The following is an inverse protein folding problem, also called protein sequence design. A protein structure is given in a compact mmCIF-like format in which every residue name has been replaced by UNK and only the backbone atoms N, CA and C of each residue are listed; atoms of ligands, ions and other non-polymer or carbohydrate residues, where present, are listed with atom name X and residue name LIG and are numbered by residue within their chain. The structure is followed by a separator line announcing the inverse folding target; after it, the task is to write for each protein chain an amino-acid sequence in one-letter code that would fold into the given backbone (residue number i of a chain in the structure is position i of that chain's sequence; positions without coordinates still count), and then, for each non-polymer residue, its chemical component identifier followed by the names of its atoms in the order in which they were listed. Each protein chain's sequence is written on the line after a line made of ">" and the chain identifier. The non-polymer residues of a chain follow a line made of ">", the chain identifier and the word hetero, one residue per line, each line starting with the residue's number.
data_IF_298471116491
#
_entry.id   IF_298471116491
#
_cell.length_a   1.000
_cell.length_b   1.000
_cell.length_c   1.000
_cell.angle_alpha   90.00
_cell.angle_beta   90.00
_cell.angle_gamma   90.00
#
_symmetry.space_group_name_H-M   'P 1'
#
loop_
_entity.id
_entity.type
_entity.pdbx_description
1 polymer ?
#
# COMPACT_ATOMS: atom_id res chain seq x y z
N UNK A 1 -11.69 42.88 -10.66
CA UNK A 1 -11.57 41.67 -9.91
C UNK A 1 -11.07 40.67 -10.58
N UNK A 2 -9.92 39.78 -10.41
CA UNK A 2 -9.00 39.10 -11.06
C UNK A 2 -10.16 37.80 -11.27
N UNK A 3 -10.75 37.46 -12.00
CA UNK A 3 -11.45 36.23 -11.86
C UNK A 3 -10.62 35.21 -11.59
N UNK A 4 -11.45 33.86 -10.56
CA UNK A 4 -10.81 32.51 -9.48
C UNK A 4 -10.66 31.93 -10.92
N UNK A 5 -11.04 32.15 -12.24
CA UNK A 5 -10.45 31.29 -13.13
C UNK A 5 -9.13 31.40 -13.43
N UNK A 6 -8.58 32.82 -13.58
CA UNK A 6 -6.99 33.07 -13.54
C UNK A 6 -6.29 32.49 -12.62
N UNK A 7 -6.69 32.62 -11.75
CA UNK A 7 -5.65 32.12 -10.50
C UNK A 7 -5.82 30.92 -10.86
N UNK A 8 -6.55 29.98 -10.75
CA UNK A 8 -6.87 28.69 -10.92
C UNK A 8 -5.63 27.66 -12.25
N UNK A 9 -5.40 28.74 -13.19
CA UNK A 9 -4.73 28.77 -14.37
C UNK A 9 -3.12 29.24 -14.11
N UNK A 10 -2.87 30.24 -13.26
CA UNK A 10 -1.93 30.58 -12.90
C UNK A 10 -1.23 29.50 -11.66
N UNK A 11 -1.88 29.08 -11.23
CA UNK A 11 -1.39 27.91 -10.30
C UNK A 11 -1.24 26.67 -11.29
N UNK A 12 -1.70 26.30 -12.29
CA UNK A 12 -1.48 25.20 -13.15
C UNK A 12 0.03 25.39 -13.55
N UNK A 13 0.15 26.67 -14.38
CA UNK A 13 1.12 27.05 -15.29
C UNK A 13 2.66 26.79 -14.19
N UNK A 14 2.40 27.62 -12.62
CA UNK A 14 3.79 27.14 -12.04
C UNK A 14 4.07 25.94 -11.82
N UNK A 15 2.70 24.83 -11.50
CA UNK A 15 3.41 23.35 -11.53
C UNK A 15 4.62 22.98 -12.47
N UNK A 16 4.03 23.46 -14.02
CA UNK A 16 4.85 22.91 -14.99
C UNK A 16 6.05 23.27 -14.97
N UNK A 17 6.75 24.55 -14.80
CA UNK A 17 8.15 25.15 -15.21
C UNK A 17 9.43 24.86 -14.19
N UNK A 18 8.98 23.68 -13.36
CA UNK A 18 9.96 22.28 -12.99
C UNK A 18 10.82 22.19 -14.10
N UNK A 19 11.57 22.91 -14.68
CA UNK A 19 12.48 22.34 -15.55
C UNK A 19 13.78 21.28 -14.84
N UNK A 20 13.78 19.95 -15.21
CA UNK A 20 14.41 19.41 -14.63
C UNK A 20 15.87 19.44 -15.34
N UNK A 21 16.22 20.18 -14.86
CA UNK A 21 18.52 19.88 -15.01
C UNK A 21 18.18 18.64 -14.73
N UNK A 22 18.53 17.88 -15.91
CA UNK A 22 19.06 16.65 -16.02
C UNK A 22 20.46 16.80 -15.64
N UNK A 23 21.20 16.58 -14.81
CA UNK A 23 22.81 16.73 -14.61
C UNK A 23 23.28 15.21 -15.20
N UNK A 24 23.95 15.75 -16.36
CA UNK A 24 25.01 14.88 -16.89
C UNK A 24 25.92 14.52 -15.97
N UNK A 25 25.40 13.22 -15.01
CA UNK A 25 26.43 12.54 -13.97
C UNK A 25 26.73 11.06 -14.67
N UNK A 26 27.81 10.71 -15.55
CA UNK A 26 27.76 8.90 -16.07
C UNK A 26 27.60 8.73 -14.24
N UNK A 27 26.46 8.61 -14.29
CA UNK A 27 25.92 7.84 -12.88
C UNK A 27 25.97 6.01 -13.35
N UNK A 28 26.81 5.15 -12.50
CA UNK A 28 27.07 3.94 -12.50
C UNK A 28 25.72 3.80 -12.41
N UNK A 29 24.89 3.14 -12.70
CA UNK A 29 23.56 2.44 -12.93
C UNK A 29 23.79 1.66 -11.89
N UNK A 30 22.99 2.26 -10.72
CA UNK A 30 23.10 1.15 -9.23
C UNK A 30 21.33 0.89 -9.09
N UNK A 31 20.78 0.08 -9.48
CA UNK A 31 19.23 -0.25 -9.63
C UNK A 31 19.10 -0.38 -8.31
N UNK A 32 17.91 0.40 -7.87
CA UNK A 32 17.87 0.22 -6.39
C UNK A 32 17.00 -1.60 -6.15
N UNK A 33 17.66 -2.38 -5.79
CA UNK A 33 16.49 -3.45 -5.42
C UNK A 33 15.52 -3.36 -4.37
N UNK A 34 14.29 -3.77 -4.70
CA UNK A 34 13.21 -4.02 -3.53
C UNK A 34 13.12 -5.61 -3.62
N UNK A 35 12.83 -5.61 -2.47
CA UNK A 35 12.37 -6.88 -2.03
C UNK A 35 11.03 -6.65 -1.68
N UNK A 36 10.10 -7.99 -1.63
CA UNK A 36 8.81 -8.43 -0.85
C UNK A 36 7.65 -7.64 -1.64
N UNK A 37 7.94 -7.45 -2.93
CA UNK A 37 6.90 -6.86 -4.04
C UNK A 37 6.07 -6.54 -4.39
N UNK A 38 5.33 -8.36 -3.32
CA UNK A 38 3.78 -8.80 -3.17
C UNK A 38 3.26 -7.37 -2.48
N UNK A 39 4.06 -6.44 -1.16
CA UNK A 39 3.37 -5.53 -0.87
C UNK A 39 2.64 -4.25 -1.91
N UNK A 40 3.23 -4.64 -2.93
CA UNK A 40 2.33 -3.57 -4.06
C UNK A 40 0.87 -4.20 -4.76
N UNK A 41 0.68 -5.24 -4.98
CA UNK A 41 -0.45 -5.93 -5.33
C UNK A 41 -1.48 -5.57 -5.08
N UNK A 42 -2.40 -4.92 -5.56
CA UNK A 42 -3.91 -4.45 -4.64
C UNK A 42 -4.63 -5.55 -3.93
N UNK A 43 -4.90 -5.78 -2.99
CA UNK A 43 -5.52 -7.40 -1.86
C UNK A 43 -7.15 -7.36 -2.36
N UNK A 44 -8.10 -6.65 -3.17
CA UNK A 44 -9.33 -6.31 -3.13
C UNK A 44 -9.81 -6.44 -4.15
N UNK A 45 -11.11 -6.80 -4.69
CA UNK A 45 -11.57 -7.13 -6.13
C UNK A 45 -12.16 -5.58 -6.57
N UNK A 46 -12.42 -4.79 -5.41
CA UNK A 46 -12.94 -3.81 -6.04
C UNK A 46 -12.05 -2.64 -6.49
N UNK A 47 -11.10 -2.16 -5.88
CA UNK A 47 -9.74 -1.74 -6.23
C UNK A 47 -9.48 -2.24 -7.60
N UNK A 48 -8.87 -3.27 -7.30
CA UNK A 48 -8.48 -3.78 -8.89
C UNK A 48 -9.56 -3.69 -9.80
N UNK A 49 -10.71 -3.88 -9.91
CA UNK A 49 -11.44 -3.69 -10.71
C UNK A 49 -11.86 -2.13 -10.96
N UNK A 50 -11.30 -1.20 -10.26
CA UNK A 50 -11.60 0.14 -10.63
C UNK A 50 -10.14 0.73 -10.90
N UNK A 51 -8.84 -0.25 -11.57
CA UNK A 51 -7.94 0.21 -12.06
C UNK A 51 -6.75 0.64 -10.66
N UNK A 52 -6.78 0.15 -9.34
CA UNK A 52 -6.03 0.00 -8.43
C UNK A 52 -6.15 1.13 -7.80
N UNK A 53 -7.38 1.55 -8.06
CA UNK A 53 -7.58 3.12 -6.75
C UNK A 53 -7.70 2.79 -5.79
N UNK A 54 -7.63 3.61 -4.80
CA UNK A 54 -8.13 3.42 -3.00
C UNK A 54 -7.91 4.49 -2.26
N UNK A 55 -7.03 5.22 -2.72
CA UNK A 55 -6.38 6.30 -1.60
C UNK A 55 -7.07 7.78 -1.62
N UNK A 56 -7.98 7.77 -2.16
CA UNK A 56 -9.26 9.00 -2.11
C UNK A 56 -10.65 8.21 -1.93
N UNK A 57 -10.84 6.79 -2.54
CA UNK A 57 -12.45 6.36 -2.98
C UNK A 57 -12.78 6.39 -1.44
N UNK A 58 -14.37 6.19 -1.31
CA UNK A 58 -14.93 6.15 -0.41
C UNK A 58 -14.70 4.98 0.81
N UNK A 59 -14.25 5.54 2.18
CA UNK A 59 -13.94 4.66 3.07
C UNK A 59 -15.25 3.18 2.94
N UNK A 60 -13.89 2.16 2.96
CA UNK A 60 -13.93 0.64 2.79
C UNK A 60 -13.69 -0.32 3.83
N UNK A 61 -13.81 -1.59 4.44
CA UNK A 61 -13.42 -2.11 4.88
C UNK A 61 -11.47 -2.49 4.53
N UNK A 62 -11.84 -2.63 3.17
CA UNK A 62 -10.39 -2.70 2.72
C UNK A 62 -9.43 -1.30 2.67
N UNK A 63 -9.48 -0.40 3.38
CA UNK A 63 -9.16 1.29 3.55
C UNK A 63 -7.97 1.22 4.23
N UNK A 64 -7.48 0.14 4.86
CA UNK A 64 -6.22 -0.36 5.50
C UNK A 64 -4.79 -0.61 4.51
N UNK A 65 -4.86 -1.16 3.34
CA UNK A 65 -3.86 -1.40 2.49
C UNK A 65 -3.69 0.12 1.68
N UNK A 66 -5.47 0.57 1.62
CA UNK A 66 -5.50 1.87 0.49
C UNK A 66 -4.86 3.40 1.25
N UNK A 67 -5.40 3.68 2.51
CA UNK A 67 -5.80 4.79 3.04
C UNK A 67 -6.21 4.71 4.36
N UNK A 68 -5.64 4.18 5.69
CA UNK A 68 -6.05 3.97 6.93
C UNK A 68 -6.55 5.53 7.30
N UNK A 69 -6.38 6.45 7.43
CA UNK A 69 -7.29 7.53 7.41
C UNK A 69 -8.77 7.92 6.88
N UNK A 70 -9.15 6.82 6.27
CA UNK A 70 -10.68 6.69 5.86
C UNK A 70 -11.99 6.09 6.74
N UNK A 71 -11.08 6.03 7.71
CA UNK A 71 -11.84 4.79 8.94
C UNK A 71 -12.94 5.73 9.48
N UNK A 72 -12.33 6.85 9.83
CA UNK A 72 -13.19 7.67 10.91
C UNK A 72 -14.32 7.98 10.24
N UNK A 73 -14.21 8.08 8.76
CA UNK A 73 -15.57 8.41 7.85
C UNK A 73 -16.22 7.18 7.70
N UNK A 74 -16.17 6.31 7.91
CA UNK A 74 -16.98 5.07 8.09
C UNK A 74 -18.53 4.60 8.31
N UNK A 75 -19.46 5.16 7.50
CA UNK A 75 -20.55 4.53 8.17
C UNK A 75 -21.14 3.42 9.21
N UNK A 76 -20.29 2.22 9.07
CA UNK A 76 -20.46 1.61 10.12
C UNK A 76 -19.38 1.53 11.12
N UNK A 77 -19.75 1.10 12.18
CA UNK A 77 -18.92 1.20 13.64
C UNK A 77 -17.80 0.17 13.33
N UNK A 78 -18.13 -0.99 12.68
CA UNK A 78 -17.14 -1.92 12.64
C UNK A 78 -17.34 -2.98 11.27
N UNK A 79 -16.41 -3.57 10.53
CA UNK A 79 -16.03 -4.08 9.67
C UNK A 79 -14.58 -5.33 9.36
N UNK A 80 -15.00 -6.24 8.85
CA UNK A 80 -14.41 -7.14 8.06
C UNK A 80 -14.13 -8.12 6.91
N UNK A 81 -13.14 -8.30 6.63
CA UNK A 81 -13.37 -8.24 5.17
C UNK A 81 -12.16 -9.92 4.98
N UNK A 82 -12.21 -10.65 4.38
CA UNK A 82 -11.49 -11.37 3.56
C UNK A 82 -11.37 -11.46 2.08
N UNK A 83 -10.25 -11.29 1.81
CA UNK A 83 -10.10 -11.29 0.11
C UNK A 83 -8.98 -12.55 -0.22
N UNK A 84 -9.17 -13.06 -1.87
CA UNK A 84 -9.12 -14.17 -1.86
C UNK A 84 -8.54 -13.75 -3.04
N UNK A 85 -7.41 -14.11 -4.22
CA UNK A 85 -6.65 -13.55 -5.34
C UNK A 85 -5.74 -14.27 -5.98
N UNK A 86 -6.32 -15.13 -6.35
CA UNK A 86 -5.79 -16.36 -7.38
C UNK A 86 -4.45 -15.06 -8.25
N UNK A 87 -3.91 -15.55 -8.05
CA UNK A 87 -2.18 -14.57 -8.89
C UNK A 87 -1.67 -15.20 -10.11
N UNK A 88 -1.66 -14.70 -11.37
CA UNK A 88 -1.24 -15.15 -12.59
C UNK A 88 -1.61 -16.40 -12.55
N UNK A 89 -3.08 -16.92 -12.09
CA UNK A 89 -3.69 -18.51 -12.54
C UNK A 89 -3.50 -19.01 -13.96
N UNK A 90 -3.71 -18.19 -14.85
CA UNK A 90 -3.03 -18.54 -16.31
C UNK A 90 -1.98 -18.72 -16.85
N UNK A 91 -0.70 -18.67 -15.92
CA UNK A 91 0.58 -18.75 -16.43
C UNK A 91 1.30 -19.62 -15.16
N UNK A 92 0.62 -19.48 -13.74
CA UNK A 92 1.17 -20.40 -12.50
C UNK A 92 -0.50 -20.72 -11.58
N UNK A 93 -0.81 -21.62 -11.66
CA UNK A 93 -1.71 -22.22 -11.41
C UNK A 93 -1.59 -22.14 -9.32
N UNK A 94 -0.58 -22.01 -8.72
CA UNK A 94 -0.31 -22.06 -7.32
C UNK A 94 0.43 -20.87 -6.62
N UNK A 95 -0.09 -19.84 -7.49
CA UNK A 95 0.32 -18.69 -6.92
C UNK A 95 -0.83 -17.90 -6.29
N UNK A 96 -1.11 -17.26 -4.74
CA UNK A 96 -2.41 -17.10 -4.68
C UNK A 96 -1.96 -15.60 -3.36
N UNK A 97 -2.90 -14.72 -3.18
CA UNK A 97 -2.75 -13.81 -2.32
C UNK A 97 -3.92 -14.20 -1.62
N UNK A 98 -4.02 -14.02 0.04
CA UNK A 98 -4.72 -14.24 0.91
C UNK A 98 -5.29 -12.52 1.91
N UNK A 99 -5.92 -11.98 1.82
CA UNK A 99 -5.89 -10.74 2.66
C UNK A 99 -7.15 -10.52 3.97
N UNK A 100 -6.64 -9.98 4.75
CA UNK A 100 -7.99 -10.25 6.10
C UNK A 100 -7.70 -9.02 6.57
N UNK A 101 -8.60 -7.83 6.31
CA UNK A 101 -8.64 -6.45 7.10
C UNK A 101 -9.95 -6.72 7.92
N UNK A 102 -9.60 -6.05 8.92
CA UNK A 102 -10.86 -5.31 9.71
C UNK A 102 -10.68 -3.94 10.99
N UNK A 103 -11.66 -3.27 10.87
CA UNK A 103 -11.59 -1.81 11.65
C UNK A 103 -12.38 -2.46 12.78
N UNK A 104 -12.32 -0.88 13.46
CA UNK A 104 -13.48 -0.44 14.35
C UNK A 104 -13.56 0.47 14.93
N UNK A 105 -14.59 1.56 15.04
CA UNK A 105 -14.66 3.04 15.44
C UNK A 105 -14.68 3.10 17.03
N UNK A 106 -13.48 3.93 17.74
CA UNK A 106 -13.90 4.05 18.68
C UNK A 106 -14.30 5.79 18.85
N UNK A 107 -16.04 5.51 19.12
CA UNK A 107 -16.49 6.56 18.96
C UNK A 107 -16.52 7.20 17.78
N UNK A 108 -16.75 8.74 17.71
CA UNK A 108 -16.92 8.97 16.39
C UNK A 108 -15.83 9.79 15.62
N UNK A 109 -14.87 9.73 16.16
CA UNK A 109 -13.39 11.11 15.90
C UNK A 109 -12.27 10.07 15.40
N UNK A 110 -12.29 8.61 16.29
CA UNK A 110 -10.87 7.84 15.74
C UNK A 110 -11.77 6.45 15.56
N UNK A 111 -10.76 5.58 15.28
CA UNK A 111 -10.49 3.90 14.46
C UNK A 111 -9.65 2.94 15.12
N UNK A 112 -9.60 2.51 15.37
CA UNK A 112 -8.48 1.13 15.14
C UNK A 112 -8.73 0.25 14.18
N UNK A 113 -7.90 -0.35 13.16
CA UNK A 113 -7.55 -1.20 12.34
C UNK A 113 -6.03 -1.87 12.20
N UNK A 114 -7.14 -3.15 11.70
CA UNK A 114 -5.59 -3.90 11.40
C UNK A 114 -5.96 -5.01 10.22
N UNK A 115 -4.61 -5.71 9.52
CA UNK A 115 -4.92 -6.16 8.46
C UNK A 115 -3.50 -7.62 8.30
N UNK A 116 -4.02 -8.65 7.67
CA UNK A 116 -3.20 -9.42 7.53
C UNK A 116 -3.14 -9.71 6.55
N UNK A 117 -1.93 -9.88 5.81
CA UNK A 117 -1.36 -10.71 4.05
C UNK A 117 -0.69 -11.80 3.86
N UNK A 118 -1.23 -13.03 3.37
CA UNK A 118 -0.28 -13.75 3.54
C UNK A 118 -0.54 -14.39 1.35
N UNK A 119 0.93 -13.78 1.09
CA UNK A 119 1.24 -14.53 -0.39
C UNK A 119 2.14 -15.89 -1.02
N UNK A 120 1.41 -16.53 -1.69
CA UNK A 120 2.36 -17.57 -1.80
C UNK A 120 2.58 -17.66 -3.05
N UNK A 121 4.17 -17.77 -3.36
CA UNK A 121 4.58 -17.75 -4.50
C UNK A 121 4.53 -19.32 -5.21
N UNK A 122 4.03 -19.92 -4.85
CA UNK A 122 3.65 -21.73 -5.15
C UNK A 122 4.69 -22.27 -5.14
N UNK A 123 4.64 -23.70 -5.76
CA UNK A 123 5.73 -24.37 -5.71
C UNK A 123 6.47 -24.61 -6.87
N UNK A 124 7.87 -24.43 -6.14
CA UNK A 124 9.39 -24.12 -6.95
C UNK A 124 10.01 -25.60 -7.13
N UNK A 125 10.42 -25.94 -8.49
CA UNK A 125 11.34 -26.87 -8.10
C UNK A 125 12.67 -26.75 -8.17
N UNK A 126 13.53 -27.49 -7.31
CA UNK A 126 15.16 -26.93 -8.17
C UNK A 126 15.50 -28.00 -8.85
N UNK A 127 16.35 -27.46 -9.92
CA UNK A 127 16.93 -27.93 -10.94
C UNK A 127 17.96 -28.59 -11.05
N UNK A 128 19.37 -28.68 -9.89
CA UNK A 128 19.96 -28.97 -9.15
C UNK A 128 20.55 -30.46 -9.21
N UNK A 129 19.16 -31.30 -9.72
CA UNK A 129 19.16 -32.50 -9.49
C UNK A 129 18.59 -33.36 -8.44
N UNK A 130 18.27 -32.41 -6.84
CA UNK A 130 18.05 -32.85 -5.75
C UNK A 130 16.37 -33.21 -5.89
N UNK A 131 15.75 -32.83 -7.06
CA UNK A 131 14.36 -33.11 -6.65
C UNK A 131 13.44 -32.21 -5.59
N UNK A 132 14.34 -31.48 -5.30
CA UNK A 132 13.55 -30.72 -3.74
C UNK A 132 12.69 -29.54 -4.34
N UNK A 133 11.09 -29.90 -3.68
CA UNK A 133 10.49 -28.68 -3.47
C UNK A 133 10.28 -27.46 -2.47
N UNK A 134 10.29 -26.39 -3.19
CA UNK A 134 10.11 -25.55 -1.76
C UNK A 134 8.86 -24.25 -2.32
N UNK A 135 8.22 -23.86 -1.01
CA UNK A 135 7.45 -23.39 -1.21
C UNK A 135 7.32 -22.02 -0.27
N UNK A 136 8.02 -21.16 -1.20
CA UNK A 136 8.37 -19.61 -1.10
C UNK A 136 7.22 -18.82 -0.77
N UNK A 137 6.83 -17.94 0.49
CA UNK A 137 5.89 -17.20 0.77
C UNK A 137 6.26 -15.90 1.81
N UNK A 138 5.54 -15.01 0.76
CA UNK A 138 5.47 -13.75 2.28
C UNK A 138 4.41 -13.21 2.88
N UNK A 139 4.36 -12.63 4.25
CA UNK A 139 3.35 -12.71 5.05
C UNK A 139 3.53 -11.14 5.23
N UNK A 140 2.91 -10.34 5.94
CA UNK A 140 2.86 -9.02 6.70
C UNK A 140 1.46 -9.36 7.39
N UNK A 141 1.56 -8.83 8.68
CA UNK A 141 1.06 -7.84 9.46
C UNK A 141 1.07 -6.84 9.86
N UNK A 142 -0.21 -5.60 9.48
CA UNK A 142 -0.19 -4.26 10.02
C UNK A 142 -1.62 -3.88 11.39
N UNK A 143 -0.93 -2.82 12.08
CA UNK A 143 -2.11 -2.29 12.98
C UNK A 143 -1.88 -0.56 12.46
N UNK A 144 -2.97 -0.33 12.54
CA UNK A 144 -3.16 1.52 12.24
C UNK A 144 -4.36 2.00 13.15
N UNK A 145 -3.81 3.46 13.64
CA UNK A 145 -4.72 4.39 14.19
C UNK A 145 -5.00 5.23 13.25
N UNK A 146 -5.94 5.78 13.28
CA UNK A 146 -7.11 6.47 12.73
C UNK A 146 -7.18 7.75 13.56
N UNK A 147 -7.26 8.99 13.63
CA UNK A 147 -7.84 10.22 13.95
C UNK A 147 -8.25 11.45 13.14
N UNK A 148 -9.54 11.60 13.31
CA UNK A 148 -10.15 12.93 12.55
C UNK A 148 -10.00 14.11 13.65
N UNK A 149 -9.32 15.09 12.96
CA UNK A 149 -9.48 16.47 13.59
C UNK A 149 -9.94 17.57 13.17
N UNK A 150 -10.95 17.07 12.30
CA UNK A 150 -11.83 18.11 11.92
C UNK A 150 -13.07 17.03 11.28
N UNK A 151 -14.03 18.10 10.94
CA UNK A 151 -15.27 16.84 10.80
C UNK A 151 -14.79 16.71 8.63
N UNK A 152 -13.57 17.44 8.50
CA UNK A 152 -13.59 16.79 7.25
C UNK A 152 -12.17 16.31 6.60
N UNK A 153 -11.63 15.97 7.57
CA UNK A 153 -9.69 16.13 7.89
C UNK A 153 -9.52 15.09 9.05
N UNK A 154 -9.07 13.77 8.43
CA UNK A 154 -8.33 12.75 8.98
C UNK A 154 -6.46 12.52 9.12
N UNK A 155 -6.20 12.04 9.75
CA UNK A 155 -4.64 11.62 9.89
C UNK A 155 -4.76 10.07 10.51
N UNK A 156 -3.90 9.58 9.65
CA UNK A 156 -3.80 7.51 9.96
C UNK A 156 -2.34 7.54 10.03
N UNK A 157 -2.12 6.53 11.13
CA UNK A 157 -0.69 5.86 11.12
C UNK A 157 -0.98 4.52 11.47
N UNK A 158 0.12 3.47 10.48
CA UNK A 158 0.35 2.24 10.88
C UNK A 158 1.40 1.83 11.19
N UNK A 159 1.89 0.84 11.72
CA UNK A 159 3.05 -0.03 11.69
C UNK A 159 2.58 -1.25 11.01
N UNK A 160 3.58 -1.90 10.34
CA UNK A 160 3.44 -2.90 9.74
C UNK A 160 4.90 -3.72 9.86
N UNK A 161 4.74 -4.94 10.25
CA UNK A 161 5.65 -5.90 10.01
C UNK A 161 5.44 -7.06 8.72
N UNK A 162 6.72 -7.17 8.27
CA UNK A 162 6.85 -8.36 6.81
C UNK A 162 8.01 -9.08 7.27
N UNK A 163 7.50 -10.52 6.92
CA UNK A 163 8.07 -11.25 7.01
C UNK A 163 7.86 -12.14 5.48
N UNK A 164 9.40 -12.66 5.27
CA UNK A 164 9.32 -13.43 3.40
C UNK A 164 10.41 -14.63 3.69
N UNK A 165 9.77 -15.81 3.55
CA UNK A 165 10.59 -17.09 3.35
C UNK A 165 10.27 -17.15 2.10
N UNK A 166 11.63 -16.85 1.52
CA UNK A 166 12.03 -17.01 0.07
C UNK A 166 13.48 -18.17 -0.07
N UNK A 167 13.83 -18.45 1.34
CA UNK A 167 14.57 -19.76 1.51
C UNK A 167 14.62 -21.12 0.95
N UNK A 168 15.22 -21.64 0.25
CA UNK A 168 15.25 -23.00 0.15
C UNK A 168 16.59 -23.26 1.04
N UNK A 169 16.09 -24.26 1.79
CA UNK A 169 16.95 -24.70 3.53
C UNK A 169 18.19 -25.35 2.75
N UNK A 170 18.83 -25.39 1.96
CA UNK A 170 19.77 -25.58 1.17
C UNK A 170 21.24 -25.32 1.45
N UNK A 171 21.42 -24.57 2.27
CA UNK A 171 22.54 -24.29 2.85
C UNK A 171 22.78 -23.27 4.60
N UNK A 172 23.53 -23.49 5.30
CA UNK A 172 23.36 -22.69 6.59
C UNK A 172 23.04 -21.14 6.43
N UNK A 173 23.26 -20.76 5.04
CA UNK A 173 23.59 -19.47 5.00
C UNK A 173 22.64 -18.47 4.47
N UNK A 174 21.26 -19.25 4.33
CA UNK A 174 19.79 -18.17 3.59
C UNK A 174 19.08 -18.75 5.01
N UNK A 175 18.52 -17.45 5.42
CA UNK A 175 17.67 -17.52 6.55
C UNK A 175 16.21 -16.48 6.28
N UNK A 176 15.64 -16.58 6.25
CA UNK A 176 13.83 -15.72 5.97
C UNK A 176 14.38 -14.43 6.58
N UNK A 177 13.77 -13.43 5.90
CA UNK A 177 14.16 -12.35 6.38
C UNK A 177 13.06 -11.19 7.17
N UNK A 178 13.12 -10.21 8.08
CA UNK A 178 12.01 -9.72 8.95
C UNK A 178 12.39 -8.30 8.21
N UNK A 179 11.46 -7.35 8.05
CA UNK A 179 11.85 -5.57 8.23
C UNK A 179 10.53 -5.38 9.52
N UNK A 180 10.47 -4.45 9.65
CA UNK A 180 9.37 -3.32 9.80
C UNK A 180 9.49 -2.18 9.35
N UNK A 181 8.28 -1.60 8.95
CA UNK A 181 7.62 -0.88 8.16
C UNK A 181 6.75 0.29 9.12
N UNK A 182 6.14 1.78 8.34
CA UNK A 182 5.46 2.22 9.01
C UNK A 182 4.65 2.93 7.90
N UNK A 183 3.47 3.80 7.86
CA UNK A 183 2.73 4.24 6.54
C UNK A 183 2.04 5.82 7.45
N UNK A 184 2.35 6.11 6.56
CA UNK A 184 1.39 7.94 6.97
C UNK A 184 0.47 8.34 6.35
N UNK A 185 -0.88 8.70 6.33
CA UNK A 185 -1.83 8.69 5.60
C UNK A 185 -2.58 10.15 6.15
N UNK A 186 -3.30 10.65 4.74
CA UNK A 186 -3.90 11.34 5.30
C UNK A 186 -5.37 11.08 4.19
N UNK A 187 -7.27 12.30 5.06
CA UNK A 187 -8.23 11.70 4.11
C UNK A 187 -8.49 13.00 4.62
N UNK A 188 -8.82 13.90 3.39
CA UNK A 188 -10.07 14.83 2.92
C UNK A 188 -11.51 14.64 2.66
N UNK A 189 -12.28 15.11 3.19
CA UNK A 189 -14.13 14.65 2.58
C UNK A 189 -14.78 15.76 2.80
N UNK A 190 -15.29 16.47 1.48
CA UNK A 190 -16.20 17.73 1.67
C UNK A 190 -17.13 17.40 1.21
N UNK A 191 -18.44 18.31 1.00
CA UNK A 191 -19.79 18.12 0.05
C UNK A 191 -19.52 19.35 -0.38
N UNK A 192 -19.54 19.40 -1.93
CA UNK A 192 -18.85 20.10 -2.85
C UNK A 192 -20.42 20.84 -4.03
N UNK A 193 -20.93 21.80 -4.16
CA UNK A 193 -21.85 22.16 -5.34
C UNK A 193 -21.32 22.73 -6.63
N UNK A 194 -21.38 21.84 -7.47
CA UNK A 194 -20.88 21.71 -8.96
C UNK A 194 -22.11 22.38 -9.86
N UNK A 195 -22.62 23.36 -9.90
CA UNK A 195 -23.93 24.03 -10.89
C UNK A 195 -24.72 23.40 -9.55
N UNK A 196 -25.88 22.60 -10.46
CA UNK A 196 -27.04 22.15 -9.52
C UNK A 196 -27.38 20.87 -8.46
N UNK A 197 -25.64 20.31 -8.61
CA UNK A 197 -25.80 18.86 -8.39
C UNK A 197 -24.69 19.50 -6.69
N UNK A 198 -25.07 18.46 -5.71
CA UNK A 198 -24.28 17.83 -4.50
C UNK A 198 -23.43 16.98 -4.65
N UNK A 199 -21.78 17.15 -5.11
CA UNK A 199 -20.96 15.99 -5.20
C UNK A 199 -20.01 16.04 -4.06
N UNK A 200 -19.69 14.91 -3.66
CA UNK A 200 -18.65 14.40 -2.54
C UNK A 200 -17.35 14.39 -3.56
N UNK A 201 -16.30 15.29 -2.11
CA UNK A 201 -15.29 15.78 -2.62
C UNK A 201 -14.15 14.97 -1.55
N UNK A 202 -13.68 14.12 -2.52
CA UNK A 202 -12.53 13.19 -1.45
C UNK A 202 -11.13 13.39 -1.98
N UNK A 203 -10.33 13.77 -0.95
CA UNK A 203 -8.95 13.83 -1.30
C UNK A 203 -7.98 12.97 -0.28
N UNK A 204 -6.92 12.03 -0.94
CA UNK A 204 -6.56 11.06 -0.19
C UNK A 204 -5.04 11.12 -0.28
N UNK A 205 -3.78 10.99 0.81
CA UNK A 205 -2.45 11.10 0.27
C UNK A 205 -2.27 9.71 1.62
N UNK A 206 -1.12 8.56 0.84
CA UNK A 206 -0.72 7.73 1.90
C UNK A 206 0.77 7.70 1.47
N UNK A 207 1.29 7.06 2.34
CA UNK A 207 3.09 6.60 2.00
C UNK A 207 3.08 5.64 3.00
N UNK A 208 3.26 4.54 2.26
CA UNK A 208 3.38 3.29 2.40
C UNK A 208 4.81 2.43 2.89
N UNK A 209 4.81 1.85 3.51
CA UNK A 209 6.35 0.97 3.86
C UNK A 209 7.58 1.90 3.86
N UNK A 210 7.85 3.31 4.91
CA UNK A 210 8.39 3.68 5.13
C UNK A 210 9.60 3.30 6.26
N UNK A 211 10.44 2.14 6.04
CA UNK A 211 10.79 1.58 7.28
C UNK A 211 12.66 0.97 6.53
N UNK A 212 12.25 0.02 7.33
CA UNK A 212 14.11 -0.59 7.25
C UNK A 212 13.89 -1.44 6.28
N UNK A 213 15.33 -1.83 5.85
CA UNK A 213 15.82 -3.09 5.04
C UNK A 213 15.52 -3.53 5.19
N UNK A 214 15.01 -4.85 4.22
CA UNK A 214 14.88 -6.32 4.78
C UNK A 214 16.10 -7.26 4.29
N UNK A 215 16.44 -8.01 5.45
CA UNK A 215 17.85 -8.36 5.62
C UNK A 215 17.54 -9.90 5.86
N UNK A 216 18.15 -10.78 4.36
CA UNK A 216 17.92 -12.13 3.96
C UNK A 216 19.50 -12.62 4.72
N UNK A 217 19.33 -14.27 5.70
CA UNK A 217 20.93 -14.77 6.09
C UNK A 217 21.96 -14.64 5.55
N UNK A 218 23.16 -14.85 6.22
CA UNK A 218 24.16 -15.52 5.37
C UNK A 218 25.15 -14.17 4.87
N UNK A 219 24.59 -13.96 3.73
CA UNK A 219 25.30 -12.90 2.69
C UNK A 219 25.47 -11.46 3.29
N UNK A 220 24.92 -10.90 4.48
CA UNK A 220 24.56 -9.43 4.68
C UNK A 220 23.43 -9.08 3.66
N UNK A 221 22.69 -9.68 2.62
CA UNK A 221 22.22 -8.80 1.63
C UNK A 221 20.93 -8.35 2.57
N UNK A 222 20.76 -6.88 2.30
CA UNK A 222 20.09 -6.02 2.53
C UNK A 222 19.21 -5.22 1.52
N UNK A 223 18.00 -5.37 1.40
CA UNK A 223 17.58 -4.73 0.24
C UNK A 223 15.87 -4.46 0.67
N UNK A 224 15.73 -3.13 -0.27
CA UNK A 224 14.64 -1.94 0.56
C UNK A 224 13.65 -2.90 0.04
N UNK A 225 12.69 -2.49 1.30
CA UNK A 225 11.13 -2.58 0.75
C UNK A 225 10.46 -1.49 -0.12
N UNK A 226 9.46 -2.20 -0.90
CA UNK A 226 8.66 -1.19 -1.71
C UNK A 226 7.92 0.16 -1.17
N UNK A 227 8.85 1.43 -0.59
CA UNK A 227 8.36 2.37 -0.72
C UNK A 227 7.22 2.89 -1.54
N UNK A 228 5.91 3.43 -1.34
CA UNK A 228 4.75 3.93 -1.85
C UNK A 228 4.07 5.46 -1.83
N UNK A 229 4.19 6.00 -2.88
CA UNK A 229 3.12 7.29 -2.52
C UNK A 229 2.25 7.48 -3.11
N UNK A 230 1.01 7.19 -2.87
CA UNK A 230 -0.31 7.19 -3.59
C UNK A 230 -1.12 8.19 -2.81
N UNK A 231 -1.69 8.96 -3.91
CA UNK A 231 -2.40 10.75 -4.21
C UNK A 231 -3.38 10.46 -4.69
N UNK A 232 -4.43 10.77 -4.56
CA UNK A 232 -5.68 10.19 -4.98
C UNK A 232 -6.83 11.58 -4.67
N UNK A 233 -7.89 11.77 -5.65
CA UNK A 233 -9.06 12.51 -5.33
C UNK A 233 -10.05 11.86 -6.29
N UNK A 234 -11.45 11.88 -5.92
CA UNK A 234 -12.21 11.42 -6.17
C UNK A 234 -13.61 12.48 -6.09
#
# INVERSE_FOLDING_TARGET
>A
MINKLHIAILSLTVFTSSTVFAQDKKDIFNPVNTSVTSQTIAPDARAAGMGDVGAATDPDVNSQYWNPAKYPFNISRAGVSLNYTPWLRQLVSDIDLAYLAGYYRIGDYSAVSASMRYFSLGEVQMTDGSNMTINPYEMSMDVAYSLMLSEHFSLGAAVRWIYSDLTYNYTDDTAPGSAFAADLSCYYQNYINIGERECQLGLGMNISNIGSKITFGGDNRSEFIPTNLRLGAS
#
